data_IF_376817042403
#
_entry.id   IF_376817042403
#
_cell.length_a   1.000
_cell.length_b   1.000
_cell.length_c   1.000
_cell.angle_alpha   90.00
_cell.angle_beta   90.00
_cell.angle_gamma   90.00
#
_symmetry.space_group_name_H-M   'P 1'
#
loop_
_entity.id
_entity.type
_entity.pdbx_description
1 polymer ?
#
# COMPACT_ATOMS: atom_id res chain seq x y z
N UNK A 1 -26.17 -8.20 76.93
CA UNK A 1 -26.28 -6.59 76.73
C UNK A 1 -27.18 -6.74 74.83
N UNK A 2 -28.33 -6.06 74.87
CA UNK A 2 -29.10 -6.52 73.75
C UNK A 2 -28.83 -5.42 72.83
N UNK A 3 -28.76 -5.75 71.55
CA UNK A 3 -28.71 -4.85 70.08
C UNK A 3 -27.86 -5.11 69.52
N UNK A 4 -27.75 -5.54 68.36
CA UNK A 4 -27.09 -4.84 67.08
C UNK A 4 -27.85 -6.10 66.00
N UNK A 5 -28.07 -5.66 64.86
CA UNK A 5 -29.27 -4.77 64.44
C UNK A 5 -30.25 -5.28 63.11
N UNK A 6 -31.42 -5.34 62.96
CA UNK A 6 -31.85 -5.79 61.84
C UNK A 6 -31.54 -4.28 60.84
N UNK A 7 -31.52 -3.34 60.50
CA UNK A 7 -30.72 -2.47 59.91
C UNK A 7 -29.59 -3.46 58.99
N UNK A 8 -28.84 -4.15 59.18
CA UNK A 8 -28.29 -4.67 58.46
C UNK A 8 -28.29 -6.31 57.47
N UNK A 9 -29.56 -6.46 57.76
CA UNK A 9 -30.17 -7.34 56.73
C UNK A 9 -30.56 -6.72 55.74
N UNK A 10 -31.54 -5.87 56.29
CA UNK A 10 -32.47 -4.88 55.00
C UNK A 10 -31.17 -4.47 54.21
N UNK A 11 -30.16 -3.91 54.63
CA UNK A 11 -28.74 -3.15 53.55
C UNK A 11 -28.07 -4.08 52.77
N UNK A 12 -28.28 -5.47 53.45
CA UNK A 12 -27.62 -6.43 52.46
C UNK A 12 -28.52 -6.97 51.40
N UNK A 13 -30.11 -7.08 51.80
CA UNK A 13 -30.81 -7.61 51.23
C UNK A 13 -31.08 -6.72 49.86
N UNK A 14 -31.04 -5.28 50.34
CA UNK A 14 -31.47 -4.16 49.12
C UNK A 14 -30.26 -4.53 48.65
N UNK A 15 -28.96 -4.54 49.20
CA UNK A 15 -27.26 -4.97 48.26
C UNK A 15 -27.64 -5.87 47.16
N UNK A 16 -27.82 -6.98 48.05
CA UNK A 16 -28.42 -8.23 46.83
C UNK A 16 -29.33 -7.74 45.71
N UNK A 17 -30.45 -7.29 46.11
CA UNK A 17 -31.78 -7.03 45.03
C UNK A 17 -31.08 -6.14 44.03
N UNK A 18 -30.62 -4.83 44.38
CA UNK A 18 -29.61 -3.93 43.24
C UNK A 18 -29.04 -4.61 42.67
N UNK A 19 -27.57 -5.37 43.39
CA UNK A 19 -26.79 -6.43 42.54
C UNK A 19 -27.30 -7.19 41.44
N UNK A 20 -28.45 -7.83 41.68
CA UNK A 20 -29.53 -8.76 40.55
C UNK A 20 -29.77 -7.77 39.65
N UNK A 21 -30.64 -6.52 40.11
CA UNK A 21 -31.09 -5.59 39.07
C UNK A 21 -29.69 -5.52 37.97
N UNK A 22 -28.74 -5.00 38.56
CA UNK A 22 -27.87 -4.55 37.68
C UNK A 22 -27.04 -5.84 37.02
N UNK A 23 -27.13 -7.27 37.45
CA UNK A 23 -26.66 -7.80 37.06
C UNK A 23 -27.89 -8.34 35.53
N UNK A 24 -29.01 -8.72 36.27
CA UNK A 24 -30.18 -8.63 34.95
C UNK A 24 -30.05 -7.61 33.48
N UNK A 25 -29.74 -6.20 33.94
CA UNK A 25 -29.58 -5.15 33.69
C UNK A 25 -28.25 -5.37 32.75
N UNK A 26 -27.01 -5.61 33.12
CA UNK A 26 -25.57 -6.22 32.18
C UNK A 26 -25.85 -7.31 31.14
N UNK A 27 -26.98 -8.31 31.59
CA UNK A 27 -27.31 -9.36 31.38
C UNK A 27 -27.87 -9.22 29.97
N UNK A 28 -28.37 -8.18 29.79
CA UNK A 28 -29.60 -7.91 28.73
C UNK A 28 -28.74 -7.19 27.92
N UNK A 29 -28.01 -6.27 28.38
CA UNK A 29 -27.01 -5.30 27.28
C UNK A 29 -26.21 -6.27 26.88
N UNK A 30 -25.54 -7.20 27.29
CA UNK A 30 -24.81 -8.23 26.66
C UNK A 30 -25.17 -8.90 25.95
N UNK A 31 -26.63 -9.17 25.98
CA UNK A 31 -27.79 -10.00 24.73
C UNK A 31 -28.04 -9.02 24.18
N UNK A 32 -28.08 -7.99 24.32
CA UNK A 32 -28.69 -6.85 23.12
C UNK A 32 -27.33 -6.47 22.52
N UNK A 33 -26.07 -6.57 22.85
CA UNK A 33 -25.11 -6.58 22.16
C UNK A 33 -24.75 -7.54 21.27
N UNK A 34 -24.90 -8.60 21.40
CA UNK A 34 -24.68 -10.07 20.88
C UNK A 34 -25.69 -10.13 20.20
N UNK A 35 -27.49 -10.01 20.10
CA UNK A 35 -28.37 -10.06 18.93
C UNK A 35 -27.67 -9.06 18.20
N UNK A 36 -27.19 -7.61 18.24
CA UNK A 36 -26.74 -6.74 17.31
C UNK A 36 -25.52 -6.80 16.61
N UNK A 37 -24.62 -8.00 17.23
CA UNK A 37 -23.42 -8.37 16.43
C UNK A 37 -23.46 -9.57 15.39
N UNK A 38 -24.87 -10.27 15.53
CA UNK A 38 -24.89 -11.56 14.94
C UNK A 38 -25.90 -10.06 13.70
N UNK A 39 -25.70 -10.22 12.30
CA UNK A 39 -26.29 -10.01 11.02
C UNK A 39 -27.62 -10.94 10.99
N UNK A 40 -28.96 -10.41 11.57
CA UNK A 40 -29.47 -11.11 11.04
C UNK A 40 -29.73 -11.59 9.63
N UNK A 41 -30.16 -12.59 9.45
CA UNK A 41 -29.98 -13.71 8.11
C UNK A 41 -31.16 -12.21 7.83
N UNK A 42 -31.00 -11.22 7.24
CA UNK A 42 -32.64 -10.40 6.48
C UNK A 42 -32.33 -11.47 4.98
N UNK A 43 -33.76 -12.23 5.35
CA UNK A 43 -34.09 -13.18 4.45
C UNK A 43 -34.60 -11.56 2.88
N UNK A 44 -34.05 -11.43 2.21
CA UNK A 44 -34.55 -11.06 0.69
C UNK A 44 -35.69 -10.38 1.04
N UNK A 45 -34.99 -8.68 0.76
CA UNK A 45 -35.32 -8.03 -0.05
C UNK A 45 -34.93 -7.90 -1.18
N UNK A 46 -35.25 -9.00 -2.21
CA UNK A 46 -35.42 -9.36 -3.43
C UNK A 46 -36.22 -8.35 -4.56
N UNK A 47 -35.78 -7.09 -4.13
CA UNK A 47 -37.07 -6.20 -4.78
C UNK A 47 -36.55 -5.01 -4.79
N UNK A 48 -35.06 -4.43 -4.58
CA UNK A 48 -34.21 -3.31 -5.08
C UNK A 48 -32.70 -4.10 -5.59
N UNK A 49 -32.79 -5.12 -6.83
CA UNK A 49 -32.15 -5.16 -7.96
C UNK A 49 -32.72 -3.94 -9.06
N UNK A 50 -32.21 -2.75 -8.36
CA UNK A 50 -32.32 -1.69 -9.59
C UNK A 50 -32.09 -1.74 -11.21
N UNK A 51 -32.54 -1.92 -12.01
CA UNK A 51 -32.03 -2.25 -13.32
C UNK A 51 -30.67 -1.07 -13.81
N UNK A 52 -30.62 0.32 -13.08
CA UNK A 52 -29.85 0.88 -13.41
C UNK A 52 -28.09 0.34 -12.83
N UNK A 53 -28.04 -0.49 -11.68
CA UNK A 53 -26.51 -0.72 -11.68
C UNK A 53 -25.63 -1.41 -12.51
N UNK A 54 -26.97 -2.52 -13.13
CA UNK A 54 -26.48 -3.29 -13.99
C UNK A 54 -25.98 -2.71 -15.50
N UNK A 55 -27.07 -1.51 -15.70
CA UNK A 55 -26.88 -0.88 -16.79
C UNK A 55 -25.26 0.25 -17.06
N UNK A 56 -24.86 0.13 -16.16
CA UNK A 56 -23.05 0.53 -15.56
C UNK A 56 -22.37 -0.03 -16.21
N UNK A 57 -22.28 -1.42 -16.38
CA UNK A 57 -21.48 -2.70 -16.73
C UNK A 57 -22.10 -2.78 -18.17
N UNK A 58 -22.79 -2.44 -18.85
CA UNK A 58 -23.07 -2.20 -20.23
C UNK A 58 -21.85 -1.59 -21.29
N UNK A 59 -20.90 -2.25 -21.00
CA UNK A 59 -19.94 -2.62 -22.22
C UNK A 59 -19.46 -2.26 -23.27
N UNK A 60 -20.87 -1.53 -23.64
CA UNK A 60 -20.98 -1.67 -25.22
C UNK A 60 -21.10 -0.01 -25.94
N UNK A 61 -20.93 0.95 -24.42
CA UNK A 61 -20.56 2.45 -24.59
C UNK A 61 -19.15 2.55 -24.12
N UNK A 62 -18.35 1.54 -23.22
CA UNK A 62 -16.98 1.91 -22.39
C UNK A 62 -15.87 1.62 -23.68
N UNK A 63 -16.23 2.25 -24.64
CA UNK A 63 -14.77 2.63 -25.18
C UNK A 63 -13.42 2.66 -24.98
N UNK A 64 -13.16 2.57 -23.44
CA UNK A 64 -12.09 2.75 -22.43
C UNK A 64 -11.41 1.83 -22.51
N UNK A 65 -12.34 0.41 -21.97
CA UNK A 65 -12.53 -0.71 -21.09
C UNK A 65 -10.68 -0.94 -21.07
N UNK A 66 -10.36 -0.85 -22.14
CA UNK A 66 -8.56 -1.66 -22.30
C UNK A 66 -7.91 0.06 -22.05
N UNK A 67 -8.43 0.82 -21.90
CA UNK A 67 -7.29 2.20 -22.29
C UNK A 67 -6.55 2.02 -20.98
N UNK A 68 -5.32 1.77 -20.51
CA UNK A 68 -4.47 1.96 -19.05
C UNK A 68 -4.60 3.39 -19.17
N UNK A 69 -4.60 3.57 -17.43
CA UNK A 69 -3.70 5.10 -17.01
C UNK A 69 -2.05 5.24 -17.06
N UNK A 70 -2.16 5.95 -18.24
CA UNK A 70 -0.83 5.83 -18.24
C UNK A 70 -0.04 6.87 -17.26
N UNK A 71 0.93 6.49 -16.75
CA UNK A 71 2.01 7.01 -15.45
C UNK A 71 3.67 7.69 -16.06
N UNK A 72 3.82 8.33 -15.63
CA UNK A 72 5.14 8.32 -15.82
C UNK A 72 5.66 9.11 -14.30
N UNK A 73 6.98 8.28 -14.01
CA UNK A 73 7.39 8.73 -12.86
C UNK A 73 8.55 9.10 -13.32
N UNK A 74 9.11 10.15 -12.44
CA UNK A 74 10.73 11.22 -13.11
C UNK A 74 11.02 11.33 -11.30
N UNK A 75 11.81 10.63 -10.80
CA UNK A 75 12.90 10.56 -10.00
C UNK A 75 14.30 10.70 -9.94
N UNK A 76 15.00 10.34 -8.78
CA UNK A 76 16.32 10.83 -8.64
C UNK A 76 16.64 9.37 -7.64
N UNK A 77 17.24 8.67 -7.49
CA UNK A 77 17.71 7.84 -6.84
C UNK A 77 17.86 7.97 -5.03
N UNK A 78 18.75 8.74 -5.00
CA UNK A 78 19.33 8.95 -3.80
C UNK A 78 18.28 10.49 -2.48
N UNK A 79 17.25 10.67 -3.76
CA UNK A 79 16.24 11.59 -3.17
C UNK A 79 15.02 11.26 -1.97
N UNK A 80 14.88 11.21 -0.79
CA UNK A 80 14.62 10.75 0.52
C UNK A 80 12.62 10.73 0.13
N UNK A 81 12.44 11.99 -0.49
CA UNK A 81 10.61 11.99 -1.15
C UNK A 81 10.86 11.12 -2.60
N UNK A 82 11.74 10.70 -3.68
CA UNK A 82 11.34 9.62 -4.31
C UNK A 82 11.37 8.11 -3.69
N UNK A 83 12.41 7.92 -2.71
CA UNK A 83 12.41 6.53 -1.99
C UNK A 83 10.65 6.91 -1.16
N UNK A 84 10.11 7.76 -0.19
CA UNK A 84 8.96 7.92 0.39
C UNK A 84 7.61 7.66 -0.83
N UNK A 85 7.54 7.70 -1.75
CA UNK A 85 7.04 8.14 -3.02
C UNK A 85 6.85 6.23 -3.48
N UNK A 86 7.74 5.77 -3.97
CA UNK A 86 8.13 4.19 -3.92
C UNK A 86 7.30 3.17 -2.95
N UNK A 87 7.68 3.52 -2.49
CA UNK A 87 7.51 2.71 -0.70
C UNK A 87 6.42 3.34 -0.55
N UNK A 88 5.04 4.34 -0.17
CA UNK A 88 3.89 4.16 0.21
C UNK A 88 3.02 4.25 -1.05
N UNK A 89 2.93 5.11 -2.18
CA UNK A 89 2.24 5.27 -2.86
C UNK A 89 2.20 4.03 -4.09
N UNK A 90 3.27 4.71 -5.21
CA UNK A 90 3.79 3.79 -6.31
C UNK A 90 3.29 2.20 -6.39
N UNK A 91 4.48 1.59 -5.08
CA UNK A 91 4.11 0.23 -5.08
C UNK A 91 2.84 -0.23 -4.46
N UNK A 92 2.18 -0.14 -3.67
CA UNK A 92 1.18 -0.71 -3.07
C UNK A 92 0.02 -0.17 -4.43
N UNK A 93 -0.07 0.99 -4.73
CA UNK A 93 -1.11 1.56 -6.16
C UNK A 93 -0.39 0.20 -7.53
N UNK A 94 0.11 0.37 -7.85
CA UNK A 94 0.94 -1.29 -8.64
C UNK A 94 0.50 -2.31 -8.72
N UNK A 95 0.58 -2.81 -7.29
CA UNK A 95 0.22 -4.35 -6.94
C UNK A 95 -1.14 -4.27 -7.15
N UNK A 96 -1.62 -3.51 -6.82
CA UNK A 96 -3.22 -3.66 -6.77
C UNK A 96 -4.00 -3.57 -8.41
N UNK A 97 -3.76 -2.40 -8.85
CA UNK A 97 -4.04 -1.83 -10.53
C UNK A 97 -2.82 -2.17 -11.17
N UNK A 98 -2.07 -2.91 -11.29
CA UNK A 98 -1.19 -3.25 -12.57
C UNK A 98 -1.71 -3.43 -14.20
N UNK A 99 -3.16 -3.38 -13.56
CA UNK A 99 -3.97 -4.37 -14.89
C UNK A 99 -4.45 -3.37 -15.84
N UNK A 100 -4.58 -1.77 -14.68
CA UNK A 100 -5.43 -0.45 -15.25
C UNK A 100 -4.63 0.12 -15.80
N UNK A 101 -2.81 0.03 -15.70
CA UNK A 101 -1.99 0.81 -15.29
C UNK A 101 -0.47 1.19 -16.62
N UNK A 102 -0.29 1.60 -17.02
CA UNK A 102 0.72 1.96 -18.03
C UNK A 102 2.03 2.63 -17.35
N UNK A 103 2.89 1.90 -16.03
CA UNK A 103 3.74 3.35 -15.79
C UNK A 103 5.44 3.13 -16.45
N UNK A 104 5.55 4.10 -16.48
CA UNK A 104 7.26 4.29 -17.04
C UNK A 104 7.79 5.01 -15.91
N UNK A 105 9.03 4.76 -15.35
CA UNK A 105 10.25 4.96 -14.75
C UNK A 105 10.73 5.63 -15.17
N UNK A 106 11.45 6.99 -15.14
CA UNK A 106 12.36 8.08 -15.29
C UNK A 106 13.38 8.15 -14.28
N UNK A 107 14.39 7.67 -14.06
CA UNK A 107 15.23 8.30 -13.17
C UNK A 107 15.98 9.03 -13.91
N UNK A 108 15.80 9.67 -13.42
CA UNK A 108 16.76 10.93 -13.73
C UNK A 108 16.48 12.47 -12.86
N UNK A 109 15.15 13.03 -13.05
CA UNK A 109 14.64 13.91 -11.39
C UNK A 109 15.65 15.51 -11.94
N UNK A 110 16.18 15.61 -11.14
CA UNK A 110 17.03 17.03 -11.02
C UNK A 110 18.56 16.82 -11.74
N UNK A 111 18.58 16.03 -12.34
CA UNK A 111 20.37 15.62 -12.64
C UNK A 111 20.19 16.90 -14.13
N UNK A 112 21.33 17.29 -13.95
CA UNK A 112 21.61 18.01 -15.33
C UNK A 112 22.67 17.58 -16.48
N UNK A 113 22.32 16.98 -17.83
CA UNK A 113 22.73 16.79 -18.90
C UNK A 113 23.78 18.10 -19.39
N UNK A 114 25.23 17.55 -19.88
CA UNK A 114 26.34 18.50 -20.54
C UNK A 114 26.64 17.59 -21.40
N UNK A 115 26.23 18.26 -22.90
CA UNK A 115 27.29 17.89 -23.83
C UNK A 115 28.57 18.01 -24.05
N UNK A 116 29.51 16.81 -24.95
CA UNK A 116 30.80 17.64 -24.54
C UNK A 116 31.64 17.20 -25.69
N UNK A 117 32.20 17.51 -26.38
CA UNK A 117 32.76 16.22 -27.91
C UNK A 117 32.13 14.51 -28.20
N UNK A 118 30.72 15.11 -28.36
CA UNK A 118 29.89 14.12 -28.71
C UNK A 118 29.51 13.52 -27.80
N UNK A 119 30.00 12.94 -26.36
CA UNK A 119 29.46 12.78 -25.17
C UNK A 119 28.86 13.53 -24.02
N UNK A 120 27.72 12.27 -23.38
CA UNK A 120 26.89 13.07 -22.06
C UNK A 120 27.92 12.54 -21.05
N UNK A 121 27.48 13.68 -20.12
CA UNK A 121 27.59 14.06 -18.83
C UNK A 121 26.78 14.52 -17.84
N UNK A 122 26.26 13.77 -17.03
CA UNK A 122 25.18 14.03 -15.85
C UNK A 122 25.78 14.66 -14.74
N UNK A 123 25.41 15.34 -14.22
CA UNK A 123 25.64 16.04 -12.66
C UNK A 123 24.01 15.71 -12.01
N UNK A 124 24.29 15.34 -11.16
CA UNK A 124 23.20 15.07 -9.80
C UNK A 124 23.09 15.74 -8.84
N UNK A 125 22.16 15.86 -7.69
CA UNK A 125 22.01 16.70 -6.55
C UNK A 125 22.96 15.92 -5.56
N UNK A 126 22.66 14.51 -5.26
CA UNK A 126 23.47 14.35 -4.54
C UNK A 126 24.68 13.19 -4.90
N UNK A 127 25.46 14.15 -5.93
CA UNK A 127 26.65 13.43 -6.03
C UNK A 127 27.14 12.39 -6.93
N UNK A 128 28.00 11.83 -7.31
CA UNK A 128 28.18 10.64 -8.96
C UNK A 128 27.58 9.82 -8.32
N UNK A 129 27.51 9.21 -6.70
CA UNK A 129 26.32 8.00 -6.43
C UNK A 129 25.23 8.07 -7.03
N UNK A 130 24.65 9.30 -7.04
CA UNK A 130 23.02 9.58 -7.08
C UNK A 130 23.40 9.30 -8.98
N UNK A 131 24.06 10.00 -9.53
CA UNK A 131 24.26 9.61 -11.11
C UNK A 131 24.65 8.04 -11.84
N UNK A 132 25.13 7.43 -10.90
CA UNK A 132 25.57 6.02 -10.90
C UNK A 132 24.64 5.24 -10.42
N UNK A 133 23.55 5.36 -9.70
CA UNK A 133 22.45 4.74 -9.22
C UNK A 133 21.11 5.02 -10.37
N UNK A 134 21.08 6.38 -10.14
CA UNK A 134 20.01 6.20 -11.38
C UNK A 134 20.20 5.64 -12.67
N UNK A 135 21.50 5.45 -13.61
CA UNK A 135 22.17 4.43 -14.26
C UNK A 135 21.88 3.57 -14.10
N UNK A 136 21.86 2.70 -13.01
CA UNK A 136 21.82 0.94 -12.46
C UNK A 136 20.09 0.94 -12.42
N UNK A 137 19.78 2.24 -12.05
CA UNK A 137 18.37 1.55 -12.27
C UNK A 137 17.15 2.30 -13.60
N UNK A 138 17.81 3.04 -14.30
CA UNK A 138 17.63 2.43 -15.79
C UNK A 138 17.83 1.36 -16.77
N UNK A 139 18.94 0.81 -16.50
CA UNK A 139 19.68 -0.33 -16.88
C UNK A 139 18.66 -1.53 -16.16
N UNK A 140 18.01 -1.64 -14.84
CA UNK A 140 17.17 -2.53 -14.64
C UNK A 140 16.12 -2.22 -15.37
N UNK A 141 15.36 -1.35 -15.82
CA UNK A 141 14.20 -1.16 -16.12
C UNK A 141 14.61 -1.77 -17.53
N UNK A 142 15.23 -1.38 -18.26
CA UNK A 142 15.55 -1.85 -19.46
C UNK A 142 15.22 -3.90 -19.47
N UNK A 143 16.49 -3.89 -18.78
CA UNK A 143 17.01 -5.46 -18.82
C UNK A 143 15.80 -6.54 -18.22
N UNK A 144 14.85 -5.75 -17.09
CA UNK A 144 13.81 -6.27 -16.80
C UNK A 144 12.38 -6.44 -18.15
N UNK A 145 12.23 -5.52 -18.49
CA UNK A 145 11.13 -5.03 -19.59
C UNK A 145 9.60 -4.96 -19.14
N UNK A 146 9.19 -6.23 -17.61
CA UNK A 146 7.80 -5.87 -17.22
C UNK A 146 7.92 -5.06 -16.07
N UNK A 147 6.73 -3.98 -16.27
CA UNK A 147 6.33 -2.84 -15.54
C UNK A 147 6.27 -3.10 -14.08
N UNK A 148 5.51 -4.29 -13.84
CA UNK A 148 4.99 -4.48 -12.52
C UNK A 148 6.11 -4.42 -11.95
N UNK A 149 7.31 -5.75 -12.13
CA UNK A 149 8.62 -6.07 -12.23
C UNK A 149 9.70 -5.33 -11.50
N UNK A 150 9.80 -3.77 -12.71
CA UNK A 150 10.72 -3.05 -12.51
C UNK A 150 10.36 -1.80 -11.66
N UNK A 151 8.81 -1.67 -10.94
CA UNK A 151 8.25 -0.86 -9.96
C UNK A 151 8.73 -1.54 -8.85
N UNK A 152 8.75 -3.04 -8.57
CA UNK A 152 9.10 -3.46 -7.29
C UNK A 152 10.32 -3.98 -7.31
N UNK A 153 11.26 -4.11 -8.25
CA UNK A 153 12.74 -3.92 -8.24
C UNK A 153 13.31 -2.74 -7.93
N UNK A 154 13.03 -1.35 -8.49
CA UNK A 154 13.35 -0.16 -8.40
C UNK A 154 12.94 0.38 -6.71
N UNK A 155 12.15 -0.22 -6.07
CA UNK A 155 11.58 0.28 -4.90
C UNK A 155 12.24 -0.94 -4.14
N UNK A 156 13.15 -1.51 -4.00
CA UNK A 156 13.55 -2.77 -3.42
C UNK A 156 15.02 -1.88 -3.48
N UNK A 157 15.64 -1.69 -4.61
CA UNK A 157 17.10 -0.72 -4.54
C UNK A 157 17.23 0.60 -3.71
N UNK A 158 15.57 1.56 -4.03
CA UNK A 158 15.20 2.88 -3.51
C UNK A 158 15.68 2.86 -2.06
N UNK A 159 15.23 1.52 -1.38
CA UNK A 159 14.94 2.04 0.45
C UNK A 159 16.44 1.94 0.72
N UNK A 160 17.39 1.62 -0.07
CA UNK A 160 18.63 1.00 0.81
C UNK A 160 19.84 1.08 -0.27
N UNK A 161 20.34 2.45 -0.92
CA UNK A 161 20.94 2.81 -2.33
C UNK A 161 21.86 3.76 -1.84
N UNK A 162 23.05 3.93 -0.46
CA UNK A 162 23.85 4.42 -0.31
C UNK A 162 25.28 4.13 -1.00
N UNK A 163 25.44 2.54 -1.39
CA UNK A 163 25.75 1.48 -2.21
C UNK A 163 25.26 1.10 -3.68
N UNK A 164 25.36 1.39 -4.55
CA UNK A 164 24.24 1.20 -5.70
C UNK A 164 24.56 -0.37 -6.25
N UNK A 165 26.13 -0.52 -5.99
CA UNK A 165 26.07 -2.28 -6.42
C UNK A 165 25.68 -3.36 -5.58
N UNK A 166 25.71 -3.01 -3.86
CA UNK A 166 25.50 -3.37 -3.38
C UNK A 166 23.78 -3.85 -3.18
N UNK A 167 22.86 -2.72 -3.21
CA UNK A 167 21.81 -2.87 -3.94
C UNK A 167 21.40 -3.28 -4.75
N UNK A 168 21.82 -3.05 -5.91
CA UNK A 168 21.46 -4.17 -6.91
C UNK A 168 21.75 -5.62 -6.81
N UNK A 169 23.28 -6.35 -6.02
CA UNK A 169 23.25 -7.53 -5.90
C UNK A 169 21.80 -8.12 -4.61
N UNK A 170 21.64 -7.27 -3.50
CA UNK A 170 20.51 -7.33 -2.99
C UNK A 170 19.44 -8.09 -3.36
N UNK A 171 19.15 -6.84 -4.42
CA UNK A 171 17.70 -7.26 -5.06
C UNK A 171 17.72 -7.95 -5.78
N UNK A 172 18.59 -8.34 -6.71
CA UNK A 172 18.71 -9.04 -7.81
C UNK A 172 18.64 -10.23 -6.89
N UNK A 173 19.19 -10.87 -6.30
CA UNK A 173 19.37 -12.13 -5.52
C UNK A 173 17.63 -12.05 -4.81
N UNK A 174 17.35 -11.17 -3.97
CA UNK A 174 15.95 -11.12 -3.61
C UNK A 174 14.62 -11.94 -4.17
N UNK A 175 15.15 -11.13 -5.78
CA UNK A 175 13.37 -11.11 -6.75
C UNK A 175 14.27 -12.66 -8.24
N UNK A 176 15.14 -13.07 -8.00
CA UNK A 176 16.08 -14.45 -8.56
C UNK A 176 15.84 -13.15 -9.96
N UNK A 177 16.38 -11.97 -9.94
CA UNK A 177 17.02 -11.08 -11.62
C UNK A 177 18.48 -11.58 -11.15
N UNK A 178 19.05 -11.87 -12.70
CA UNK A 178 19.84 -11.99 -13.46
C UNK A 178 20.83 -10.30 -13.32
N UNK A 179 22.20 -10.08 -12.27
CA UNK A 179 22.59 -9.18 -12.09
C UNK A 179 23.38 -8.38 -13.74
N UNK A 180 23.91 -9.26 -13.96
CA UNK A 180 24.76 -9.17 -15.45
C UNK A 180 24.67 -8.05 -16.46
N UNK A 181 23.38 -8.54 -16.86
CA UNK A 181 22.89 -7.58 -18.11
C UNK A 181 22.84 -5.80 -17.43
N UNK A 182 22.64 -5.93 -16.36
CA UNK A 182 22.18 -4.38 -15.61
C UNK A 182 23.85 -3.98 -15.28
N UNK A 183 24.85 -4.53 -14.67
CA UNK A 183 26.12 -4.07 -14.01
C UNK A 183 26.33 -3.92 -15.77
N UNK A 184 26.55 -4.65 -16.92
CA UNK A 184 27.30 -4.00 -18.21
C UNK A 184 26.91 -3.12 -18.62
N UNK A 185 25.38 -2.96 -18.05
CA UNK A 185 24.88 -1.42 -19.23
C UNK A 185 25.58 -0.19 -18.09
N UNK A 186 25.26 -0.40 -16.99
CA UNK A 186 25.63 0.63 -15.67
C UNK A 186 27.15 1.11 -16.32
#
# INVERSE_FOLDING_TARGET
MLMTTCKDFLKMAFSCNRYRLIVVILLSLIMWQLFSMFPGNSGRDEKLAQPGIIELEDDKFNIHKQDKVKVRVYYEALCPDSRHFFMKHLLPVTEKLSEFLDIALIPYGKAHTKEKDGKYYFECQHGETECYANKIHACSIEAIGNMTTSVKFTECMIIDNNDPDDALARCAKQMNIDPDPISTCS
#
